data_IF_960269826694
#
_entry.id   IF_960269826694
#
_cell.length_a   1.000
_cell.length_b   1.000
_cell.length_c   1.000
_cell.angle_alpha   90.00
_cell.angle_beta   90.00
_cell.angle_gamma   90.00
#
_symmetry.space_group_name_H-M   'P 1'
#
loop_
_entity.id
_entity.type
_entity.pdbx_description
1 polymer ?
#
# COMPACT_ATOMS: atom_id res chain seq x y z
N UNK A 1 0.76 -6.98 -20.39
CA UNK A 1 1.19 -5.66 -19.89
C UNK A 1 0.69 -4.60 -20.70
N UNK A 2 1.24 -4.38 -21.56
CA UNK A 2 1.38 -2.96 -22.34
C UNK A 2 0.43 -2.51 -22.75
N UNK A 3 -0.70 -3.52 -23.47
CA UNK A 3 -2.14 -3.53 -23.82
C UNK A 3 -3.02 -2.70 -22.82
N UNK A 4 -2.64 -2.95 -21.77
CA UNK A 4 -3.41 -2.63 -20.35
C UNK A 4 -2.75 -0.88 -19.91
N UNK A 5 -1.68 -1.01 -19.94
CA UNK A 5 -0.96 0.56 -19.69
C UNK A 5 -1.48 1.52 -20.46
N UNK A 6 -1.44 1.15 -21.86
CA UNK A 6 -1.71 2.02 -22.94
C UNK A 6 -3.79 2.51 -23.04
N UNK A 7 -4.13 1.89 -22.01
CA UNK A 7 -5.46 1.65 -22.33
C UNK A 7 -5.89 2.84 -21.29
N UNK A 8 -6.35 3.87 -21.95
CA UNK A 8 -6.75 5.22 -21.59
C UNK A 8 -7.85 4.99 -20.39
N UNK A 9 -9.03 3.79 -20.47
CA UNK A 9 -10.05 3.52 -20.27
C UNK A 9 -9.13 2.91 -18.48
N UNK A 10 -8.29 2.79 -18.49
CA UNK A 10 -7.45 1.71 -16.91
C UNK A 10 -7.28 3.44 -15.95
N UNK A 11 -8.00 3.31 -15.07
CA UNK A 11 -7.74 4.52 -14.21
C UNK A 11 -6.52 4.19 -12.91
N UNK A 12 -6.79 2.94 -12.19
CA UNK A 12 -6.33 2.05 -11.25
C UNK A 12 -5.90 0.46 -11.60
N UNK A 13 -4.66 0.20 -11.32
CA UNK A 13 -4.47 -1.17 -11.40
C UNK A 13 -4.32 -1.75 -9.51
N UNK A 14 -4.67 -3.07 -9.89
CA UNK A 14 -4.20 -3.69 -8.38
C UNK A 14 -3.21 -4.72 -8.62
N UNK A 15 -1.98 -4.50 -8.31
CA UNK A 15 -0.55 -5.36 -8.23
C UNK A 15 -0.74 -6.96 -6.65
N UNK A 16 -1.77 -7.76 -7.61
CA UNK A 16 -1.42 -8.67 -6.50
C UNK A 16 -0.58 -10.14 -6.85
N UNK A 17 0.06 -9.96 -7.27
CA UNK A 17 1.30 -10.79 -8.32
C UNK A 17 2.62 -11.19 -6.54
N UNK A 18 3.29 -11.97 -6.82
CA UNK A 18 4.51 -12.78 -5.68
C UNK A 18 5.26 -11.06 -6.23
N UNK A 19 5.81 -11.40 -4.48
CA UNK A 19 6.42 -9.78 -3.66
C UNK A 19 7.16 -9.52 -4.70
N UNK A 20 8.05 -10.37 -5.58
CA UNK A 20 9.51 -10.22 -5.84
C UNK A 20 9.40 -9.45 -7.43
N UNK A 21 8.27 -9.13 -7.81
CA UNK A 21 7.24 -8.30 -8.95
C UNK A 21 7.17 -7.26 -8.58
N UNK A 22 6.07 -6.79 -7.12
CA UNK A 22 5.56 -6.22 -7.07
C UNK A 22 5.79 -4.32 -7.58
N UNK A 23 7.43 -4.37 -6.92
CA UNK A 23 8.42 -2.93 -7.55
C UNK A 23 8.29 -2.70 -9.20
N UNK A 24 8.55 -3.85 -10.02
CA UNK A 24 8.66 -3.59 -11.31
C UNK A 24 7.43 -3.33 -11.92
N UNK A 25 6.09 -3.82 -11.57
CA UNK A 25 5.35 -3.83 -11.82
C UNK A 25 4.77 -2.33 -11.68
N UNK A 26 4.42 -2.26 -10.24
CA UNK A 26 3.87 -0.76 -10.03
C UNK A 26 4.66 0.19 -10.05
N UNK A 27 5.86 0.28 -10.79
CA UNK A 27 6.95 0.94 -11.36
C UNK A 27 5.96 1.78 -12.29
N UNK A 28 6.09 0.35 -13.51
CA UNK A 28 5.78 0.27 -14.97
C UNK A 28 4.06 1.11 -15.07
N UNK A 29 3.22 0.42 -13.97
CA UNK A 29 2.16 1.63 -13.68
C UNK A 29 2.12 2.76 -13.66
N UNK A 30 2.48 3.26 -12.45
CA UNK A 30 2.59 4.55 -12.16
C UNK A 30 2.95 5.88 -13.35
N UNK A 31 4.39 5.34 -14.14
CA UNK A 31 4.90 5.31 -15.21
C UNK A 31 4.04 5.66 -16.43
N UNK A 32 2.86 4.18 -16.53
CA UNK A 32 1.86 4.54 -17.37
C UNK A 32 1.15 5.73 -16.90
N UNK A 33 1.20 6.62 -15.72
CA UNK A 33 0.14 7.29 -15.45
C UNK A 33 -1.04 6.35 -14.47
N UNK A 34 -0.83 5.59 -14.21
CA UNK A 34 -1.99 4.93 -13.20
C UNK A 34 -2.05 4.84 -12.00
N UNK A 35 -3.02 5.20 -11.24
CA UNK A 35 -2.96 4.69 -9.83
C UNK A 35 -2.92 3.53 -9.82
N UNK A 36 -2.13 2.90 -8.40
CA UNK A 36 -1.70 1.65 -7.93
C UNK A 36 -1.94 1.41 -6.87
N UNK A 37 -2.57 0.09 -6.21
CA UNK A 37 -2.72 -0.55 -5.55
C UNK A 37 -1.78 -1.75 -4.72
N UNK A 38 -1.25 -1.83 -3.85
CA UNK A 38 -0.27 -2.99 -4.58
C UNK A 38 -0.75 -4.09 -3.28
N UNK A 39 -0.68 -5.52 -2.79
CA UNK A 39 -0.22 -6.05 -2.28
C UNK A 39 0.29 -6.31 -1.24
N UNK A 40 0.48 -6.83 -0.18
CA UNK A 40 1.50 -6.61 1.02
C UNK A 40 2.79 -7.95 0.96
N UNK A 41 3.69 -7.34 0.81
CA UNK A 41 4.45 -6.19 1.35
C UNK A 41 4.38 -5.38 0.00
N UNK A 42 4.98 -4.31 0.09
CA UNK A 42 4.85 -2.93 -1.36
C UNK A 42 5.91 -3.91 -1.92
N UNK A 43 7.24 -3.59 -1.61
CA UNK A 43 8.55 -4.39 -2.04
C UNK A 43 9.47 -5.27 -0.94
N UNK A 44 10.04 -5.34 -1.94
CA UNK A 44 11.17 -5.91 -1.04
C UNK A 44 12.46 -5.34 0.01
N UNK A 45 13.07 -4.18 -0.48
CA UNK A 45 13.67 -2.89 0.47
C UNK A 45 12.67 -1.67 -0.03
N UNK A 46 13.20 -0.57 0.71
CA UNK A 46 13.07 0.08 1.45
C UNK A 46 13.62 1.23 -0.12
N UNK A 47 14.63 0.75 -0.33
CA UNK A 47 15.05 1.80 -1.83
C UNK A 47 14.07 1.68 -2.62
N UNK A 48 13.41 0.51 -3.10
CA UNK A 48 12.19 0.62 -3.88
C UNK A 48 10.85 0.95 -3.44
N UNK A 49 11.02 0.74 -2.30
CA UNK A 49 9.70 1.82 -1.48
C UNK A 49 9.61 2.99 -1.83
N UNK A 50 11.21 3.92 -1.54
CA UNK A 50 11.48 5.60 -1.94
C UNK A 50 11.27 5.39 -3.09
N UNK A 51 11.68 5.14 -4.23
CA UNK A 51 11.71 4.93 -5.51
C UNK A 51 10.02 5.08 -6.24
N UNK A 52 8.94 3.76 -5.37
CA UNK A 52 7.71 4.17 -6.42
C UNK A 52 6.77 4.99 -5.30
N UNK A 53 7.18 5.92 -4.50
CA UNK A 53 6.78 6.79 -3.50
C UNK A 53 7.19 8.22 -4.34
N UNK A 54 8.32 8.38 -4.75
CA UNK A 54 8.70 9.24 -5.75
C UNK A 54 8.28 9.64 -7.06
N UNK A 55 8.14 8.11 -7.58
CA UNK A 55 7.47 8.19 -8.90
C UNK A 55 5.69 8.52 -8.92
N UNK A 56 5.34 8.22 -7.69
CA UNK A 56 3.87 8.13 -7.68
C UNK A 56 3.41 9.72 -7.19
N UNK A 57 4.39 10.44 -6.63
CA UNK A 57 4.28 11.77 -6.21
C UNK A 57 4.81 12.72 -7.78
N UNK A 58 5.55 12.43 -8.75
CA UNK A 58 5.96 12.61 -9.74
C UNK A 58 5.04 12.84 -11.00
N UNK A 59 4.25 11.69 -11.13
CA UNK A 59 2.82 11.16 -11.76
C UNK A 59 1.86 12.14 -11.33
N UNK A 60 2.05 12.78 -10.11
CA UNK A 60 0.39 13.11 -9.23
C UNK A 60 -0.61 11.30 -8.98
N UNK A 61 0.25 10.42 -8.98
CA UNK A 61 -0.62 9.40 -9.23
C UNK A 61 -0.39 8.59 -7.39
N UNK A 62 -1.69 8.03 -7.30
CA UNK A 62 -2.07 7.19 -5.59
C UNK A 62 -1.04 6.23 -5.67
N UNK A 63 -0.34 6.09 -5.04
CA UNK A 63 0.06 4.79 -4.56
C UNK A 63 -0.60 4.13 -3.26
N UNK A 64 -0.71 3.01 -2.96
CA UNK A 64 -1.50 2.31 -1.67
C UNK A 64 -1.06 1.60 -1.99
N UNK A 65 -0.95 0.73 -0.36
CA UNK A 65 -0.68 -0.72 -0.09
C UNK A 65 -1.67 -1.17 0.51
N UNK A 66 -2.00 -2.39 -0.04
CA UNK A 66 -3.89 -3.23 0.87
C UNK A 66 -3.28 -3.79 2.39
N UNK A 67 -2.81 -2.73 3.24
CA UNK A 67 -3.36 -2.76 4.17
C UNK A 67 -4.38 -3.48 5.07
N UNK A 68 -5.36 -4.24 4.70
CA UNK A 68 -6.70 -4.62 4.67
C UNK A 68 -6.93 -4.84 6.49
N UNK A 69 -5.90 -5.49 7.23
CA UNK A 69 -6.33 -5.82 8.53
C UNK A 69 -6.22 -4.38 9.60
N UNK A 70 -6.09 -2.98 8.97
CA UNK A 70 -5.89 -1.94 9.83
C UNK A 70 -7.71 -1.59 9.70
N UNK A 71 -8.44 -2.31 9.14
CA UNK A 71 -9.73 -2.13 9.07
C UNK A 71 -10.75 -3.23 9.42
N UNK A 72 -10.12 -4.54 10.51
CA UNK A 72 -10.65 -5.55 11.04
C UNK A 72 -11.09 -4.96 12.29
N UNK A 73 -12.45 -5.46 12.76
CA UNK A 73 -13.22 -4.83 13.27
C UNK A 73 -12.38 -4.46 14.98
N UNK A 74 -11.80 -5.65 15.14
CA UNK A 74 -10.55 -5.45 16.42
C UNK A 74 -10.12 -4.30 16.50
N UNK A 75 -8.86 -4.46 15.29
CA UNK A 75 -7.71 -2.79 15.03
C UNK A 75 -8.89 -1.75 14.78
N UNK A 76 -9.48 -1.44 14.07
CA UNK A 76 -10.35 -0.15 14.67
C UNK A 76 -11.00 -0.11 15.95
N UNK A 77 -11.78 -0.91 16.64
CA UNK A 77 -11.84 -0.87 18.09
C UNK A 77 -10.92 -0.75 19.20
N UNK A 78 -9.75 -0.91 18.99
CA UNK A 78 -8.14 -0.78 19.50
C UNK A 78 -8.19 0.69 19.06
N UNK A 79 -8.07 1.27 18.05
CA UNK A 79 -7.61 2.50 17.48
C UNK A 79 -8.87 3.67 18.17
N UNK A 80 -9.79 3.46 18.33
CA UNK A 80 -10.75 3.73 18.83
C UNK A 80 -10.54 4.26 20.20
N UNK A 81 -10.09 3.39 21.15
CA UNK A 81 -10.16 3.17 22.52
C UNK A 81 -8.62 3.69 22.63
N UNK A 82 -7.80 3.71 21.99
CA UNK A 82 -6.60 4.96 21.76
C UNK A 82 -6.43 6.10 21.62
N UNK A 83 -7.40 6.54 20.54
CA UNK A 83 -7.77 8.02 20.08
C UNK A 83 -8.70 8.30 21.17
N UNK A 84 -9.40 7.61 22.28
CA UNK A 84 -10.73 8.40 23.01
C UNK A 84 -9.87 8.59 24.20
N UNK A 85 -8.61 7.89 24.61
CA UNK A 85 -7.95 8.18 25.98
C UNK A 85 -8.38 6.94 26.85
N UNK A 86 -8.88 6.07 26.50
CA UNK A 86 -9.76 5.31 27.54
C UNK A 86 -8.59 3.85 28.24
N UNK A 87 -7.11 4.32 27.72
CA UNK A 87 -6.28 2.92 28.42
C UNK A 87 -4.62 3.89 28.74
N UNK A 88 -5.21 5.37 28.80
CA UNK A 88 -4.25 6.31 29.21
C UNK A 88 -3.11 6.15 28.61
N UNK A 89 -1.78 6.36 28.74
CA UNK A 89 -0.55 5.98 28.48
C UNK A 89 -0.56 4.87 28.44
N UNK A 90 -0.42 4.75 26.60
CA UNK A 90 0.24 3.52 26.06
C UNK A 90 2.09 3.14 26.04
N UNK A 91 2.17 2.34 27.15
CA UNK A 91 3.53 2.24 27.69
C UNK A 91 3.54 0.49 26.88
N UNK A 92 3.06 -0.24 26.57
CA UNK A 92 3.61 -1.60 25.87
C UNK A 92 1.90 -1.97 24.60
N UNK A 93 3.01 -2.58 23.70
CA UNK A 93 2.14 -3.14 22.46
C UNK A 93 3.00 -4.87 22.51
N UNK A 94 1.91 -5.60 22.83
CA UNK A 94 2.63 -7.15 22.30
C UNK A 94 1.34 -7.43 21.00
N UNK A 95 1.70 -8.09 19.80
CA UNK A 95 1.10 -8.27 19.15
C UNK A 95 1.75 -9.90 18.49
N UNK A 96 0.55 -10.99 18.13
CA UNK A 96 0.98 -12.19 18.03
C UNK A 96 0.25 -12.65 16.69
N UNK A 97 1.48 -12.55 15.59
CA UNK A 97 0.89 -13.25 14.23
C UNK A 97 1.37 -14.39 13.58
N UNK A 98 0.54 -15.77 14.30
CA UNK A 98 0.81 -17.33 13.87
C UNK A 98 -0.11 -17.67 12.75
#
# INVERSE_FOLDING_TARGET
LDSMLDDDAVDIVVVATPPNSHADLALACLRAGKHVAVEKPLCITTDEADLLLRTAAEGDRMLTVHQNRRWDADFRALRRAVDAGLLGEVFNVETFVG
#
